data_IF_954604742423
#
_entry.id   IF_954604742423
#
_cell.length_a   1.000
_cell.length_b   1.000
_cell.length_c   1.000
_cell.angle_alpha   90.00
_cell.angle_beta   90.00
_cell.angle_gamma   90.00
#
_symmetry.space_group_name_H-M   'P 1'
#
loop_
_entity.id
_entity.type
_entity.pdbx_description
1 polymer ?
#
# COMPACT_ATOMS: atom_id res chain seq x y z
N UNK A 1 18.02 11.08 -12.38
CA UNK A 1 16.57 11.13 -13.08
C UNK A 1 16.07 12.39 -11.96
N UNK A 2 15.53 13.02 -12.32
CA UNK A 2 14.77 14.37 -11.48
C UNK A 2 13.05 14.13 -11.37
N UNK A 3 12.67 14.46 -10.54
CA UNK A 3 11.47 13.70 -10.78
C UNK A 3 10.62 15.30 -10.78
N UNK A 4 9.49 15.23 -10.72
CA UNK A 4 8.59 16.69 -10.16
C UNK A 4 8.48 17.09 -8.80
N UNK A 5 8.35 18.15 -7.99
CA UNK A 5 8.11 18.73 -6.88
C UNK A 5 6.16 18.96 -7.22
N UNK A 6 5.62 18.82 -6.08
CA UNK A 6 4.50 18.85 -5.68
C UNK A 6 4.46 20.30 -5.92
N UNK A 7 3.47 20.40 -6.58
CA UNK A 7 2.40 21.66 -6.18
C UNK A 7 1.57 22.16 -4.82
N UNK A 8 1.72 23.32 -4.76
CA UNK A 8 1.51 23.40 -3.26
C UNK A 8 -0.02 23.36 -2.77
N UNK A 9 -1.30 23.26 -4.27
CA UNK A 9 -2.32 22.46 -4.08
C UNK A 9 -2.14 20.96 -3.46
N UNK A 10 -1.52 20.44 -4.26
CA UNK A 10 -1.10 18.62 -4.31
C UNK A 10 -0.34 18.63 -2.80
N UNK A 11 0.49 19.56 -2.55
CA UNK A 11 1.22 19.40 -1.11
C UNK A 11 -0.19 19.68 0.49
N UNK A 12 -0.60 20.43 0.26
CA UNK A 12 -1.75 21.03 0.97
C UNK A 12 -2.66 19.46 1.06
N UNK A 13 -3.28 18.71 0.05
CA UNK A 13 -3.89 17.55 -0.22
C UNK A 13 -3.07 15.93 0.58
N UNK A 14 -1.81 16.43 0.17
CA UNK A 14 -1.00 15.61 0.85
C UNK A 14 -1.06 15.29 1.97
N UNK A 15 -1.19 16.23 3.03
CA UNK A 15 -0.70 16.52 4.40
C UNK A 15 -1.66 16.68 4.75
N UNK A 16 -2.92 15.68 4.29
CA UNK A 16 -4.22 15.71 5.28
C UNK A 16 -4.24 14.00 5.44
N UNK A 17 -2.93 13.30 4.07
CA UNK A 17 -3.36 11.63 4.12
C UNK A 17 -2.60 11.46 5.27
N UNK A 18 -2.66 10.58 6.49
CA UNK A 18 -1.71 9.37 7.08
C UNK A 18 -0.51 8.72 6.15
N UNK A 19 0.69 9.40 6.38
CA UNK A 19 2.05 8.30 5.85
C UNK A 19 1.59 6.69 6.08
N UNK A 20 2.07 5.68 5.53
CA UNK A 20 2.69 4.55 6.30
C UNK A 20 4.06 4.80 6.43
N UNK A 21 4.66 3.75 7.26
CA UNK A 21 6.06 3.80 7.55
C UNK A 21 6.49 1.90 6.92
N UNK A 22 7.38 2.31 6.21
CA UNK A 22 8.30 1.35 5.72
C UNK A 22 10.29 1.37 5.23
N UNK A 23 10.47 0.74 6.23
CA UNK A 23 12.03 0.46 5.73
C UNK A 23 12.61 2.35 5.66
N UNK A 24 12.09 3.03 6.69
CA UNK A 24 12.13 4.78 6.96
C UNK A 24 11.84 5.34 5.73
N UNK A 25 10.72 5.01 4.98
CA UNK A 25 10.49 5.35 3.75
C UNK A 25 8.59 6.06 4.23
N UNK A 26 8.70 7.28 4.02
CA UNK A 26 6.90 7.38 4.59
C UNK A 26 6.73 7.22 2.97
N UNK A 27 5.66 6.74 2.71
CA UNK A 27 4.32 6.69 1.88
C UNK A 27 3.18 6.94 1.91
N UNK A 28 2.26 7.77 1.03
CA UNK A 28 1.47 8.01 1.19
C UNK A 28 -0.09 7.58 0.46
N UNK A 29 -0.75 6.78 0.97
CA UNK A 29 -1.64 5.70 0.39
C UNK A 29 -2.97 6.53 0.07
N UNK A 30 -3.03 6.70 -1.42
CA UNK A 30 -3.83 7.91 -1.83
C UNK A 30 -4.62 7.40 -3.25
N UNK A 31 -6.05 7.84 -3.04
CA UNK A 31 -6.62 7.84 -4.49
C UNK A 31 -6.02 9.23 -5.58
N UNK A 32 -6.70 9.38 -6.43
CA UNK A 32 -5.80 10.17 -6.92
C UNK A 32 -6.99 10.61 -8.29
N UNK A 33 -7.62 11.90 -8.42
CA UNK A 33 -7.96 12.21 -9.76
C UNK A 33 -7.13 13.00 -10.66
N UNK A 34 -7.09 12.20 -11.94
CA UNK A 34 -6.08 12.90 -12.76
C UNK A 34 -6.69 13.37 -13.81
N UNK A 35 -5.90 14.68 -14.70
CA UNK A 35 -6.45 15.86 -15.27
C UNK A 35 -7.07 15.42 -16.48
N UNK A 36 -7.46 13.58 -16.41
CA UNK A 36 -8.62 13.65 -17.57
C UNK A 36 -9.86 12.98 -16.88
N UNK A 37 -9.89 13.62 -15.67
CA UNK A 37 -10.99 13.14 -14.41
C UNK A 37 -11.45 11.83 -14.28
N UNK A 38 -10.58 10.61 -14.96
CA UNK A 38 -10.12 9.17 -13.80
C UNK A 38 -9.94 9.36 -12.35
N UNK A 39 -9.91 8.50 -12.08
CA UNK A 39 -9.60 8.30 -10.58
C UNK A 39 -9.15 6.61 -10.30
N UNK A 40 -7.84 7.17 -10.01
CA UNK A 40 -7.09 5.82 -9.27
C UNK A 40 -6.86 5.67 -7.96
N UNK A 41 -7.55 4.70 -7.64
CA UNK A 41 -8.39 4.27 -6.15
C UNK A 41 -6.62 3.67 -5.31
N UNK A 42 -5.69 3.08 -5.93
CA UNK A 42 -4.75 2.51 -5.31
C UNK A 42 -3.13 3.24 -5.76
N UNK A 43 -2.44 4.72 -5.57
CA UNK A 43 -1.75 5.32 -5.40
C UNK A 43 -1.00 5.15 -4.03
N UNK A 44 1.00 5.24 -4.26
CA UNK A 44 1.37 5.30 -3.27
C UNK A 44 2.50 6.45 -3.70
N UNK A 45 1.95 7.71 -3.12
CA UNK A 45 2.99 8.69 -3.58
C UNK A 45 4.30 8.71 -2.24
N UNK A 46 5.24 8.80 -2.96
CA UNK A 46 6.82 8.79 -2.36
C UNK A 46 7.84 9.68 -2.77
N UNK A 47 8.55 10.01 -1.69
CA UNK A 47 9.94 10.87 -2.21
C UNK A 47 10.73 9.98 -3.39
N UNK A 48 10.65 10.83 -4.35
CA UNK A 48 11.65 9.71 -5.12
C UNK A 48 13.05 9.24 -4.85
N UNK A 49 13.74 9.60 -3.82
CA UNK A 49 15.21 9.50 -3.08
C UNK A 49 15.13 8.61 -1.97
N UNK A 50 13.78 8.60 -1.46
CA UNK A 50 13.79 8.01 -0.30
C UNK A 50 12.91 6.54 -0.65
N UNK A 51 12.72 6.27 -1.88
CA UNK A 51 12.43 4.95 -2.71
C UNK A 51 13.06 4.48 -3.10
N UNK A 52 14.00 5.19 -4.03
CA UNK A 52 15.08 4.50 -4.17
C UNK A 52 16.19 3.71 -3.43
N UNK A 53 16.52 4.81 -2.23
CA UNK A 53 16.92 4.35 -1.27
C UNK A 53 16.75 2.87 -0.38
N UNK A 54 15.67 2.39 -0.66
CA UNK A 54 15.03 1.33 0.02
C UNK A 54 14.85 0.23 -1.22
N UNK A 55 14.02 0.85 -1.93
CA UNK A 55 14.23 -0.72 -2.87
C UNK A 55 14.71 -0.57 -3.91
N UNK A 56 15.90 0.59 -4.31
CA UNK A 56 17.29 -0.08 -5.27
C UNK A 56 16.79 -0.32 -6.45
N UNK A 57 15.83 0.53 -6.85
CA UNK A 57 15.23 0.16 -8.21
C UNK A 57 14.22 0.84 -8.66
N UNK A 58 14.24 1.74 -9.60
CA UNK A 58 13.08 2.55 -9.96
C UNK A 58 11.51 1.66 -10.82
N UNK A 59 10.45 2.27 -10.33
CA UNK A 59 9.17 2.04 -10.88
C UNK A 59 9.34 1.27 -12.18
N UNK A 60 9.42 1.85 -13.20
CA UNK A 60 9.76 1.90 -14.48
C UNK A 60 10.90 0.42 -14.88
N UNK A 61 11.77 0.65 -14.46
CA UNK A 61 12.74 -0.40 -14.29
C UNK A 61 12.20 -1.85 -13.89
N UNK A 62 10.85 -1.96 -12.99
CA UNK A 62 10.89 -2.97 -12.16
C UNK A 62 9.22 -3.46 -13.10
N UNK A 63 9.11 -5.10 -13.90
CA UNK A 63 8.06 -5.56 -14.38
C UNK A 63 6.77 -5.95 -13.55
N UNK A 64 7.38 -5.68 -12.26
CA UNK A 64 5.82 -6.20 -11.36
C UNK A 64 5.55 -4.83 -10.48
N UNK A 65 5.91 -4.01 -11.08
CA UNK A 65 5.73 -2.29 -10.54
C UNK A 65 4.77 -1.60 -11.67
N UNK A 66 4.22 -0.55 -11.63
CA UNK A 66 3.09 0.27 -12.27
C UNK A 66 3.59 1.58 -11.51
N UNK A 67 3.83 2.04 -12.42
CA UNK A 67 3.83 4.22 -12.20
C UNK A 67 3.10 5.55 -13.35
N UNK A 68 2.82 6.76 -11.89
CA UNK A 68 2.12 7.41 -13.36
C UNK A 68 2.52 8.79 -12.68
N UNK A 69 3.07 9.58 -13.74
CA UNK A 69 3.09 10.78 -13.47
C UNK A 69 2.95 11.95 -12.60
N UNK A 70 3.51 12.33 -11.72
CA UNK A 70 2.85 13.45 -10.96
C UNK A 70 2.12 14.90 -11.89
N UNK A 71 2.88 15.21 -12.72
CA UNK A 71 1.95 15.43 -13.69
C UNK A 71 0.75 15.76 -14.39
N UNK A 72 0.30 14.04 -14.03
CA UNK A 72 -0.86 13.47 -14.65
C UNK A 72 -2.36 13.74 -13.32
N UNK A 73 -1.32 14.43 -12.64
CA UNK A 73 -2.48 14.34 -10.93
C UNK A 73 -2.96 15.59 -11.01
N UNK A 74 -4.47 15.89 -10.91
CA UNK A 74 -5.06 17.17 -10.75
C UNK A 74 -5.26 17.22 -9.14
N UNK A 75 -5.67 16.22 -8.32
CA UNK A 75 -6.01 16.12 -6.87
C UNK A 75 -5.69 14.94 -6.73
N UNK A 76 -5.59 14.68 -4.93
CA UNK A 76 -4.81 13.89 -3.87
C UNK A 76 -5.93 13.29 -2.83
N UNK A 77 -6.27 12.41 -2.49
CA UNK A 77 -7.51 12.05 -1.42
C UNK A 77 -7.02 10.89 -0.44
N UNK A 78 -7.48 10.50 0.74
CA UNK A 78 -7.51 9.34 1.24
C UNK A 78 -8.44 8.78 0.24
N UNK A 79 -7.33 6.87 0.04
CA UNK A 79 -7.94 6.44 -0.05
C UNK A 79 -9.21 5.01 0.26
N UNK A 80 -10.02 5.03 -0.52
CA UNK A 80 -11.14 4.06 0.41
C UNK A 80 -11.04 2.35 0.45
N UNK A 81 -9.91 2.09 -0.16
CA UNK A 81 -9.26 1.00 -0.44
C UNK A 81 -8.51 0.50 0.46
N UNK A 82 -7.31 1.79 1.38
CA UNK A 82 -6.54 1.68 1.92
C UNK A 82 -7.08 0.89 3.67
N UNK A 83 -6.31 -0.23 3.63
CA UNK A 83 -6.62 -0.76 5.19
C UNK A 83 -6.62 0.26 6.35
N UNK A 84 -7.02 -0.11 7.56
CA UNK A 84 -6.74 0.77 8.71
C UNK A 84 -5.12 1.19 9.12
N UNK A 85 -4.97 2.56 9.12
CA UNK A 85 -3.52 2.50 8.97
C UNK A 85 -2.41 1.84 10.27
N UNK A 86 -3.14 1.72 11.40
CA UNK A 86 -2.66 0.56 12.59
C UNK A 86 -2.63 -1.06 12.42
N UNK A 87 -3.29 -1.15 10.96
CA UNK A 87 -3.11 -2.63 10.97
C UNK A 87 -2.09 -2.72 10.14
N UNK A 88 -1.64 -1.95 8.79
CA UNK A 88 -0.74 -1.68 8.01
C UNK A 88 0.66 -2.03 8.81
N UNK A 89 0.56 -0.85 9.60
CA UNK A 89 1.85 -0.65 10.66
C UNK A 89 1.50 -1.86 11.28
N UNK A 90 0.88 -2.28 12.03
CA UNK A 90 0.99 -3.99 12.83
C UNK A 90 1.41 -4.79 11.92
N UNK A 91 0.93 -5.16 10.36
CA UNK A 91 1.38 -6.08 9.55
C UNK A 91 2.97 -5.66 9.10
N UNK A 92 2.92 -4.45 8.84
CA UNK A 92 4.57 -4.08 8.63
C UNK A 92 5.52 -4.98 9.30
N UNK A 93 5.17 -4.48 10.60
CA UNK A 93 6.26 -5.08 12.42
C UNK A 93 6.08 -6.48 12.48
N UNK A 94 5.73 -7.47 11.56
CA UNK A 94 5.74 -8.88 11.93
C UNK A 94 6.75 -9.27 11.27
N UNK A 95 7.35 -10.34 11.61
CA UNK A 95 8.69 -10.99 11.17
C UNK A 95 7.89 -11.76 9.94
N UNK A 96 8.97 -11.18 9.15
CA UNK A 96 9.11 -12.01 7.27
C UNK A 96 9.04 -13.69 7.28
N UNK A 97 7.49 -14.00 6.97
CA UNK A 97 7.41 -15.45 6.62
C UNK A 97 8.00 -16.24 5.70
N UNK A 98 8.91 -15.35 4.68
CA UNK A 98 9.41 -15.63 3.81
C UNK A 98 10.28 -14.68 3.25
N UNK A 99 11.16 -15.08 2.06
CA UNK A 99 11.80 -14.14 1.81
C UNK A 99 11.15 -13.12 0.69
N UNK A 100 11.13 -11.61 1.67
CA UNK A 100 10.42 -10.36 0.98
C UNK A 100 8.76 -10.56 1.41
N UNK A 101 8.37 -11.20 2.15
CA UNK A 101 7.26 -11.13 2.37
C UNK A 101 6.07 -11.86 3.60
N UNK A 102 5.45 -11.25 4.44
CA UNK A 102 4.55 -11.75 5.37
C UNK A 102 3.47 -12.40 5.32
N UNK A 103 3.11 -13.54 6.09
CA UNK A 103 1.80 -13.74 5.95
C UNK A 103 1.15 -13.95 7.43
N UNK A 104 -0.06 -13.35 7.47
CA UNK A 104 -0.93 -13.04 8.36
C UNK A 104 -2.82 -13.49 8.32
N UNK A 105 -3.53 -13.42 9.00
CA UNK A 105 -4.67 -13.21 9.47
C UNK A 105 -5.63 -11.58 9.03
N UNK A 106 -6.43 -11.48 8.55
CA UNK A 106 -7.45 -10.70 8.53
C UNK A 106 -8.24 -11.11 9.64
N UNK A 107 -8.75 -10.73 10.68
CA UNK A 107 -9.73 -10.56 11.20
C UNK A 107 -10.98 -9.52 11.11
N UNK A 108 -12.26 -10.49 10.79
CA UNK A 108 -13.65 -9.56 10.42
C UNK A 108 -13.97 -9.17 11.48
N UNK A 109 -15.27 -8.70 11.21
CA UNK A 109 -16.31 -8.42 12.68
C UNK A 109 -17.17 -9.71 12.69
N UNK A 110 -17.53 -10.24 11.69
CA UNK A 110 -18.32 -11.86 12.35
C UNK A 110 -17.54 -12.83 12.59
N UNK A 111 -16.04 -12.67 12.87
CA UNK A 111 -15.03 -13.52 13.64
C UNK A 111 -14.05 -14.11 12.53
N UNK A 112 -14.81 -14.20 11.11
CA UNK A 112 -13.59 -15.13 10.14
C UNK A 112 -12.59 -14.22 9.97
N UNK A 113 -11.66 -15.24 9.66
CA UNK A 113 -10.24 -15.00 9.59
C UNK A 113 -10.02 -16.02 8.23
N UNK A 114 -9.20 -14.79 7.54
CA UNK A 114 -8.73 -14.91 6.10
C UNK A 114 -7.22 -14.74 6.09
N UNK A 115 -6.57 -15.80 5.82
CA UNK A 115 -4.99 -15.68 5.67
C UNK A 115 -4.56 -15.01 3.65
N UNK A 116 -3.81 -14.08 4.12
CA UNK A 116 -3.18 -12.92 3.69
C UNK A 116 -1.77 -12.73 3.65
N UNK A 117 -1.47 -12.13 2.52
CA UNK A 117 -0.02 -11.85 1.76
C UNK A 117 0.13 -10.67 1.49
N UNK A 118 1.57 -10.00 2.07
CA UNK A 118 1.67 -8.88 1.74
C UNK A 118 3.24 -8.54 1.63
N UNK A 119 3.91 -8.02 0.63
CA UNK A 119 5.67 -7.42 0.84
C UNK A 119 5.58 -6.28 1.65
N UNK A 120 6.82 -5.50 1.59
CA UNK A 120 6.67 -4.33 1.66
C UNK A 120 6.16 -3.18 2.31
N UNK A 121 4.61 -3.51 1.49
CA UNK A 121 3.68 -2.09 1.14
C UNK A 121 2.38 -3.54 1.55
N UNK A 122 1.42 -3.05 2.41
CA UNK A 122 0.91 -3.78 3.45
C UNK A 122 -0.45 -2.64 3.36
N UNK A 123 -1.12 -1.65 2.55
CA UNK A 123 -2.07 -0.85 2.49
C UNK A 123 -3.18 -0.82 1.56
N UNK A 124 -2.95 -1.62 0.59
CA UNK A 124 -4.39 -1.86 0.13
C UNK A 124 -4.09 -3.62 -0.68
N UNK A 125 -5.71 -4.12 -0.56
CA UNK A 125 -6.29 -5.74 -0.47
C UNK A 125 -7.45 -5.91 -1.54
N UNK A 126 -6.83 -7.51 -1.93
CA UNK A 126 -8.17 -7.36 -2.64
C UNK A 126 -8.89 -8.75 -1.57
N UNK A 127 -9.96 -7.83 -1.11
CA UNK A 127 -10.70 -8.34 -0.02
C UNK A 127 -11.91 -9.53 -0.84
N UNK A 128 -12.43 -10.23 -0.51
CA UNK A 128 -13.46 -11.18 -0.78
C UNK A 128 -14.82 -10.27 -0.80
N UNK A 129 -15.41 -10.77 -2.03
CA UNK A 129 -16.33 -9.83 -2.01
C UNK A 129 -17.45 -9.19 -1.16
N UNK A 130 -17.59 -10.28 -0.41
CA UNK A 130 -18.28 -10.25 1.18
C UNK A 130 -17.77 -9.30 2.32
N UNK A 131 -16.89 -8.68 2.22
CA UNK A 131 -16.21 -8.11 2.85
C UNK A 131 -15.62 -6.51 2.48
N UNK A 132 -15.99 -5.45 3.57
CA UNK A 132 -15.37 -4.42 3.01
C UNK A 132 -14.16 -3.84 3.90
N UNK A 133 -13.26 -2.99 4.01
CA UNK A 133 -12.11 -2.75 4.48
C UNK A 133 -12.54 -2.19 6.04
N UNK A 134 -13.87 -1.22 6.05
CA UNK A 134 -13.85 -1.36 7.63
C UNK A 134 -14.59 -2.55 8.35
N UNK A 135 -14.67 -3.66 7.48
CA UNK A 135 -15.44 -4.82 8.43
C UNK A 135 -14.04 -6.02 8.89
N UNK A 136 -12.51 -5.37 8.67
CA UNK A 136 -11.19 -5.76 9.52
C UNK A 136 -11.36 -4.61 10.95
N UNK A 137 -11.61 -5.97 11.69
CA UNK A 137 -11.32 -5.72 13.02
C UNK A 137 -9.43 -5.55 13.89
N UNK A 138 -9.02 -6.69 13.49
CA UNK A 138 -7.76 -6.84 13.88
C UNK A 138 -6.86 -7.71 12.53
N UNK A 139 -5.77 -7.71 12.62
CA UNK A 139 -4.77 -8.40 11.96
C UNK A 139 -3.85 -9.24 13.31
N UNK A 140 -3.67 -10.60 12.74
CA UNK A 140 -3.08 -11.74 13.81
C UNK A 140 -1.89 -12.43 12.84
N UNK A 141 -0.66 -12.53 13.71
CA UNK A 141 0.57 -13.25 12.53
C UNK A 141 -0.04 -14.64 12.40
N UNK A 142 0.86 -15.13 11.01
CA UNK A 142 0.47 -16.20 10.88
C UNK A 142 1.64 -17.26 11.49
N UNK A 143 1.12 -18.44 12.08
CA UNK A 143 1.90 -19.32 12.70
C UNK A 143 1.80 -20.72 11.97
N UNK A 144 2.94 -21.19 11.45
CA UNK A 144 2.88 -22.44 10.59
C UNK A 144 2.65 -23.32 11.42
N UNK A 145 1.62 -24.07 10.81
CA UNK A 145 1.34 -25.56 11.47
C UNK A 145 2.14 -26.60 9.83
N UNK A 146 2.90 -26.99 10.26
CA UNK A 146 4.19 -28.04 9.69
C UNK A 146 2.89 -29.22 8.71
N UNK A 147 1.64 -29.30 9.22
CA UNK A 147 0.90 -30.62 8.40
C UNK A 147 -0.10 -29.78 7.03
N UNK A 148 -0.05 -28.29 7.23
CA UNK A 148 -0.89 -27.91 6.35
C UNK A 148 -0.13 -27.17 4.74
N UNK A 149 -0.70 -27.35 3.77
CA UNK A 149 -0.68 -26.35 2.55
C UNK A 149 -0.54 -25.01 2.72
N UNK A 150 0.00 -24.15 2.38
CA UNK A 150 -0.01 -22.86 2.86
C UNK A 150 -0.07 -21.80 1.40
N UNK A 151 -1.42 -21.72 1.28
CA UNK A 151 -2.33 -20.57 0.16
C UNK A 151 -2.70 -19.79 0.80
N UNK A 152 -2.31 -18.33 0.26
CA UNK A 152 -2.82 -17.09 0.83
C UNK A 152 -3.90 -16.96 0.17
N UNK A 153 -5.17 -16.32 0.26
CA UNK A 153 -6.38 -16.54 -0.33
C UNK A 153 -6.70 -14.48 -0.81
N UNK A 154 -5.43 -13.91 0.00
CA UNK A 154 -6.15 -12.54 0.37
C UNK A 154 -4.48 -12.02 -0.54
N UNK A 155 -4.14 -11.39 -1.54
CA UNK A 155 -3.67 -10.82 -1.76
C UNK A 155 -3.27 -9.08 -1.86
N UNK A 156 -2.06 -8.51 -1.66
CA UNK A 156 -2.62 -7.22 -2.16
C UNK A 156 -2.79 -6.46 -3.47
N UNK A 157 -3.62 -5.70 -3.68
CA UNK A 157 -3.91 -5.56 -4.77
C UNK A 157 -3.14 -4.91 -5.62
N UNK A 158 -3.39 -4.67 -7.07
CA UNK A 158 -2.66 -3.64 -8.02
C UNK A 158 -2.66 -2.32 -7.46
N UNK A 159 -1.81 -1.59 -7.61
CA UNK A 159 -1.71 -0.48 -7.31
C UNK A 159 -0.37 0.59 -7.59
N UNK A 160 -0.50 1.81 -7.86
CA UNK A 160 0.50 2.87 -8.98
C UNK A 160 1.49 3.24 -7.89
N UNK A 161 2.65 3.43 -8.11
CA UNK A 161 3.93 4.32 -7.39
C UNK A 161 3.53 6.17 -8.46
N UNK A 162 3.13 6.93 -7.42
CA UNK A 162 3.77 8.21 -7.99
C UNK A 162 5.01 8.95 -7.21
N UNK A 163 6.15 8.79 -7.57
CA UNK A 163 7.39 9.36 -7.32
C UNK A 163 7.58 11.46 -7.61
N UNK A 164 7.92 12.05 -6.56
CA UNK A 164 7.88 13.35 -6.49
C UNK A 164 9.27 14.04 -6.07
N UNK A 165 9.51 14.20 -5.74
CA UNK A 165 11.07 15.20 -4.95
C UNK A 165 10.49 16.44 -3.97
N UNK A 166 11.46 16.92 -3.76
CA UNK A 166 10.70 17.88 -2.17
C UNK A 166 11.48 19.36 -3.29
#
# INVERSE_FOLDING_TARGET
MKYPKLNPLLANQLSAIPPSLYDKVNYYPSSVELNSGEILENVLLVVAGEYYSSWGVWPHEDSSKEDINLGNIKYVFPSRNRIPLQFSQKIISYEESGMGYSLFYFVFKDGNKVLSLCGGICDFFVLPDSYLVEDIINVQPFARDNNQPIVPIIKTANFYFCLYDE
#
